data_IF_217617694365
#
_entry.id   IF_217617694365
#
_cell.length_a   1.000
_cell.length_b   1.000
_cell.length_c   1.000
_cell.angle_alpha   90.00
_cell.angle_beta   90.00
_cell.angle_gamma   90.00
#
_symmetry.space_group_name_H-M   'P 1'
#
loop_
_entity.id
_entity.type
_entity.pdbx_description
1 polymer ?
#
# COMPACT_ATOMS: atom_id res chain seq x y z
N UNK A 1 25.13 -4.35 -19.40
CA UNK A 1 24.06 -5.02 -19.63
C UNK A 1 22.66 -4.08 -20.45
N UNK A 2 22.14 -4.64 -21.34
CA UNK A 2 21.34 -3.69 -22.12
C UNK A 2 19.81 -4.36 -21.97
N UNK A 3 18.78 -3.75 -21.81
CA UNK A 3 17.03 -3.28 -21.53
C UNK A 3 16.72 -2.86 -21.90
N UNK A 4 15.53 -3.21 -22.38
CA UNK A 4 14.17 -2.57 -23.34
C UNK A 4 13.33 -2.47 -21.88
N UNK A 5 12.63 -1.10 -22.16
CA UNK A 5 11.76 -0.37 -21.27
C UNK A 5 10.16 -0.33 -22.22
N UNK A 6 9.26 -0.58 -21.85
CA UNK A 6 9.07 -1.18 -20.20
C UNK A 6 9.79 -2.25 -19.86
N UNK A 7 10.00 -2.57 -18.93
CA UNK A 7 10.89 -3.60 -18.33
C UNK A 7 9.33 -4.71 -17.65
N UNK A 8 8.57 -4.16 -17.52
CA UNK A 8 7.11 -4.68 -17.02
C UNK A 8 6.27 -4.21 -17.81
N UNK A 9 6.16 -4.44 -18.91
CA UNK A 9 4.39 -4.24 -19.78
C UNK A 9 2.97 -4.44 -19.56
N UNK A 10 2.57 -3.27 -19.39
CA UNK A 10 1.32 -3.70 -19.26
C UNK A 10 0.18 -2.48 -17.87
N UNK A 11 -0.61 -3.09 -17.52
CA UNK A 11 -0.85 -1.50 -16.34
C UNK A 11 -0.78 -2.28 -15.15
N UNK A 12 0.73 -1.19 -14.30
CA UNK A 12 0.85 -1.55 -13.20
C UNK A 12 1.21 -0.10 -12.98
N UNK A 13 0.17 0.55 -12.32
CA UNK A 13 0.49 1.96 -11.79
C UNK A 13 0.98 1.78 -10.39
N UNK A 14 1.63 2.81 -9.53
CA UNK A 14 1.96 3.30 -7.83
C UNK A 14 2.90 1.78 -7.61
N UNK A 15 3.93 1.78 -8.60
CA UNK A 15 4.81 0.54 -8.11
C UNK A 15 5.84 0.67 -6.87
N UNK A 16 5.76 -0.19 -5.77
CA UNK A 16 6.12 -0.29 -4.78
C UNK A 16 7.49 -1.55 -4.69
N UNK A 17 8.57 -1.17 -4.36
CA UNK A 17 9.59 -2.44 -4.21
C UNK A 17 10.12 -2.33 -3.05
N UNK A 18 10.22 -3.39 -2.53
CA UNK A 18 11.49 -3.90 -1.46
C UNK A 18 12.54 -5.38 -1.41
N UNK A 19 13.56 -5.54 -1.01
CA UNK A 19 14.51 -6.70 -1.42
C UNK A 19 14.32 -7.35 0.44
N UNK A 20 14.27 -8.49 -0.03
CA UNK A 20 15.07 -9.56 0.86
C UNK A 20 16.03 -10.50 0.85
N UNK A 21 17.07 -10.32 1.17
CA UNK A 21 17.98 -11.05 0.77
C UNK A 21 18.58 -10.58 -0.78
N UNK A 22 18.62 -11.39 -1.60
CA UNK A 22 18.95 -11.46 -3.04
C UNK A 22 17.95 -11.36 -3.95
N UNK A 23 16.83 -11.37 -3.25
CA UNK A 23 15.68 -11.53 -4.28
C UNK A 23 14.71 -9.72 -3.83
N UNK A 24 14.00 -9.48 -5.40
CA UNK A 24 13.37 -7.86 -5.00
C UNK A 24 11.96 -8.57 -5.38
N UNK A 25 10.42 -8.02 -4.60
CA UNK A 25 9.79 -7.81 -4.94
C UNK A 25 8.91 -6.43 -4.97
N UNK A 26 7.54 -6.60 -5.86
CA UNK A 26 7.10 -5.12 -6.50
C UNK A 26 5.81 -5.33 -6.72
N UNK A 27 4.94 -4.71 -5.66
CA UNK A 27 3.66 -4.53 -5.98
C UNK A 27 3.37 -3.17 -6.62
N UNK A 28 1.69 -3.48 -7.03
CA UNK A 28 1.01 -2.08 -7.79
C UNK A 28 -0.38 -2.20 -6.92
N UNK A 29 -0.91 -0.93 -7.65
CA UNK A 29 -1.99 -0.60 -7.35
C UNK A 29 -3.07 -1.59 -8.36
N UNK A 30 -4.24 -2.09 -8.16
CA UNK A 30 -5.36 -2.40 -8.79
C UNK A 30 -6.45 -1.84 -9.10
N UNK A 31 -6.49 -0.96 -8.46
CA UNK A 31 -8.07 -0.46 -8.56
C UNK A 31 -9.26 -1.34 -8.50
N UNK A 32 -9.86 -1.16 -8.94
CA UNK A 32 -11.54 -2.39 -9.33
C UNK A 32 -10.73 -3.65 -9.76
N UNK A 33 -9.77 -4.14 -10.30
CA UNK A 33 -9.25 -5.17 -10.54
C UNK A 33 -9.25 -6.23 -9.61
N UNK A 34 -9.93 -7.32 -9.81
CA UNK A 34 -10.02 -8.61 -9.21
C UNK A 34 -8.88 -9.79 -9.76
N UNK A 35 -8.54 -10.28 -9.15
CA UNK A 35 -7.53 -10.49 -7.69
C UNK A 35 -6.64 -9.06 -7.61
N UNK A 36 -6.45 -8.63 -6.08
CA UNK A 36 -5.96 -7.34 -6.11
C UNK A 36 -4.82 -7.26 -5.86
N UNK A 37 -4.15 -6.21 -5.83
CA UNK A 37 -2.04 -6.39 -5.40
C UNK A 37 -1.67 -7.30 -6.32
N UNK A 38 -1.60 -7.22 -7.73
CA UNK A 38 -0.53 -7.97 -8.30
C UNK A 38 0.94 -8.02 -7.75
N UNK A 39 1.95 -9.14 -7.16
CA UNK A 39 2.68 -9.41 -6.59
C UNK A 39 3.70 -9.74 -7.69
N UNK A 40 5.33 -9.51 -7.88
CA UNK A 40 6.23 -9.43 -8.72
C UNK A 40 7.29 -9.95 -8.10
N UNK A 41 8.42 -11.13 -8.40
CA UNK A 41 9.48 -10.90 -7.75
C UNK A 41 10.24 -11.20 -9.49
N UNK A 42 11.90 -10.35 -8.52
CA UNK A 42 13.04 -10.57 -9.33
C UNK A 42 14.18 -11.16 -8.85
N UNK A 43 15.36 -11.36 -9.71
CA UNK A 43 16.43 -11.85 -9.27
C UNK A 43 17.60 -10.52 -9.69
N UNK A 44 17.07 -9.81 -10.26
CA UNK A 44 18.00 -8.71 -11.25
C UNK A 44 17.12 -7.18 -11.29
N UNK A 45 15.97 -6.90 -11.23
CA UNK A 45 15.23 -5.71 -11.39
C UNK A 45 14.60 -5.57 -12.82
N UNK A 46 15.37 -6.46 -13.62
CA UNK A 46 15.13 -6.51 -15.19
C UNK A 46 14.18 -7.50 -15.82
N UNK A 47 14.17 -8.30 -14.90
CA UNK A 47 13.00 -9.82 -15.31
C UNK A 47 12.40 -10.26 -14.29
N UNK A 48 10.96 -9.94 -14.36
CA UNK A 48 9.90 -10.18 -13.25
C UNK A 48 9.43 -11.51 -13.58
N UNK A 49 8.77 -12.09 -12.77
CA UNK A 49 7.99 -12.97 -12.83
C UNK A 49 6.60 -12.60 -11.54
N UNK A 50 5.72 -12.80 -12.47
CA UNK A 50 4.21 -12.52 -11.01
C UNK A 50 4.02 -13.48 -10.62
N UNK A 51 3.98 -13.60 -9.03
CA UNK A 51 4.16 -14.47 -7.80
C UNK A 51 2.40 -14.65 -7.96
N UNK A 52 1.46 -13.83 -8.32
CA UNK A 52 0.74 -13.91 -7.54
C UNK A 52 -0.46 -12.60 -7.35
N UNK A 53 -1.04 -12.01 -6.21
CA UNK A 53 -1.68 -11.49 -5.80
C UNK A 53 -1.51 -11.11 -4.30
N UNK A 54 -1.77 -10.40 -3.11
CA UNK A 54 -2.29 -10.55 -2.33
C UNK A 54 -3.49 -10.91 -1.69
N UNK A 55 -4.23 -10.21 -2.37
CA UNK A 55 -6.09 -10.32 -2.09
C UNK A 55 -6.71 -11.42 -3.17
N UNK A 56 -6.94 -12.52 -2.69
CA UNK A 56 -7.33 -13.91 -3.79
C UNK A 56 -8.81 -14.47 -3.56
N UNK A 57 -9.27 -13.87 -2.37
CA UNK A 57 -10.28 -14.31 -1.89
C UNK A 57 -11.60 -12.63 -2.07
N UNK A 58 -12.75 -12.92 -2.64
CA UNK A 58 -13.75 -11.52 -2.84
C UNK A 58 -14.21 -11.70 -1.11
N UNK A 59 -14.18 -12.30 -0.45
CA UNK A 59 -15.14 -12.06 1.17
C UNK A 59 -13.88 -11.40 1.87
N UNK A 60 -12.86 -11.17 1.38
CA UNK A 60 -11.71 -10.68 2.71
C UNK A 60 -12.13 -9.48 2.52
N UNK A 61 -12.16 -8.82 1.52
CA UNK A 61 -12.11 -6.89 1.20
C UNK A 61 -13.07 -6.85 -0.06
N UNK A 62 -14.31 -5.86 0.84
CA UNK A 62 -15.47 -5.21 -0.50
C UNK A 62 -14.70 -4.68 -1.41
N UNK A 63 -14.42 -5.25 -2.55
CA UNK A 63 -14.28 -4.13 -3.95
C UNK A 63 -15.60 -3.98 -4.16
N UNK A 64 -16.16 -2.52 -4.21
CA UNK A 64 -16.95 -1.88 -4.29
C UNK A 64 -17.55 -2.31 -5.82
N UNK A 65 -18.65 -3.36 -5.80
CA UNK A 65 -19.66 -3.47 -7.57
C UNK A 65 -20.12 -2.31 -7.86
N UNK A 66 -19.88 -2.20 -9.10
CA UNK A 66 -20.78 -1.04 -9.67
C UNK A 66 -20.40 0.61 -9.38
N UNK A 67 -19.35 0.53 -8.81
CA UNK A 67 -19.15 2.13 -8.54
C UNK A 67 -18.41 2.51 -9.72
N UNK A 68 -17.96 3.88 -10.00
CA UNK A 68 -17.11 4.24 -11.03
C UNK A 68 -15.75 3.87 -11.50
N UNK A 69 -15.16 3.53 -12.53
CA UNK A 69 -13.94 3.82 -12.23
C UNK A 69 -12.75 4.52 -11.30
N UNK A 70 -11.90 4.33 -10.77
CA UNK A 70 -10.90 5.03 -10.23
C UNK A 70 -11.62 4.20 -8.51
N UNK A 71 -12.19 3.61 -7.86
CA UNK A 71 -11.88 3.29 -6.44
C UNK A 71 -11.55 1.97 -6.83
N UNK A 72 -11.32 1.06 -5.42
CA UNK A 72 -10.81 0.02 -4.94
C UNK A 72 -9.02 0.18 -4.45
N UNK A 73 -8.72 -0.41 -4.42
CA UNK A 73 -7.03 -0.70 -4.15
C UNK A 73 -6.21 0.44 -4.69
N UNK A 74 -6.03 1.66 -4.12
CA UNK A 74 -5.13 2.47 -4.64
C UNK A 74 -3.30 2.06 -4.07
N UNK A 75 -2.90 2.90 -4.30
CA UNK A 75 -1.12 2.92 -3.98
C UNK A 75 -0.91 1.90 -2.87
N UNK A 76 -0.22 0.83 -3.25
CA UNK A 76 0.43 -0.33 -2.38
C UNK A 76 2.03 0.36 -1.57
N UNK A 77 2.11 0.02 -0.97
CA UNK A 77 3.61 0.02 -0.20
C UNK A 77 4.19 -1.38 0.43
N UNK A 78 5.04 -2.09 -0.20
CA UNK A 78 5.31 -3.37 0.54
C UNK A 78 7.14 -3.11 1.56
N UNK A 79 6.98 -3.78 2.19
CA UNK A 79 8.36 -3.15 3.23
C UNK A 79 8.49 -5.01 3.39
N UNK A 80 10.06 -5.05 3.65
CA UNK A 80 10.60 -6.62 4.52
C UNK A 80 10.84 -6.18 5.63
N UNK A 81 10.65 -6.68 6.79
CA UNK A 81 11.21 -6.55 7.89
C UNK A 81 11.07 -7.66 9.13
N UNK A 82 12.30 -8.27 9.94
CA UNK A 82 12.13 -9.47 10.74
C UNK A 82 11.87 -10.25 10.10
N UNK A 83 12.40 -11.07 8.55
CA UNK A 83 11.56 -11.87 7.69
C UNK A 83 9.60 -12.31 7.34
N UNK A 84 9.46 -11.10 7.63
CA UNK A 84 7.72 -10.86 7.16
C UNK A 84 7.76 -9.50 5.86
N UNK A 85 6.88 -10.13 4.94
CA UNK A 85 6.87 -8.72 4.14
C UNK A 85 5.41 -8.40 4.50
N UNK A 86 5.16 -7.11 4.26
CA UNK A 86 3.80 -6.10 4.82
C UNK A 86 3.88 -5.52 3.56
N UNK A 87 2.57 -5.66 3.55
CA UNK A 87 1.77 -4.70 2.38
C UNK A 87 0.66 -3.79 2.70
N UNK A 88 0.75 -2.76 2.94
CA UNK A 88 -0.61 -1.02 3.33
C UNK A 88 -0.56 -1.11 1.81
N UNK A 89 -2.28 -0.43 2.35
CA UNK A 89 -3.03 0.11 1.07
C UNK A 89 -4.11 0.55 1.81
N UNK A 90 -4.43 1.50 0.50
CA UNK A 90 -5.82 2.19 0.85
C UNK A 90 -7.52 1.67 -0.21
N UNK A 91 -7.83 1.15 0.72
CA UNK A 91 -9.43 0.46 -0.21
C UNK A 91 -10.24 1.99 -0.32
N UNK A 92 -10.19 2.27 -1.42
CA UNK A 92 -11.28 3.45 -1.68
C UNK A 92 -12.79 3.42 -2.13
N UNK A 93 -13.63 2.92 -1.18
CA UNK A 93 -14.82 2.61 -1.28
C UNK A 93 -15.91 3.60 -0.92
N UNK A 94 -15.65 4.80 -0.70
CA UNK A 94 -16.39 6.32 -0.73
C UNK A 94 -17.81 5.89 0.49
N UNK A 95 -16.88 5.56 1.69
CA UNK A 95 -17.34 5.45 3.28
C UNK A 95 -18.55 4.12 2.92
N UNK A 96 -18.23 3.43 2.43
CA UNK A 96 -19.08 1.89 2.12
C UNK A 96 -17.71 1.09 3.13
N UNK A 97 -18.50 -0.44 3.29
CA UNK A 97 -18.27 -0.98 3.48
C UNK A 97 -16.50 -1.38 3.21
N UNK A 98 -15.80 -1.37 4.33
CA UNK A 98 -14.14 -1.85 4.07
C UNK A 98 -13.65 -0.62 3.26
N UNK A 99 -13.67 0.57 3.26
CA UNK A 99 -13.55 2.21 3.13
C UNK A 99 -12.05 2.10 3.85
N UNK A 100 -11.19 2.21 3.52
CA UNK A 100 -10.17 3.07 4.41
C UNK A 100 -8.76 2.17 4.00
N UNK A 101 -7.86 2.32 4.97
CA UNK A 101 -6.41 1.27 5.11
C UNK A 101 -6.56 0.18 5.89
N UNK A 102 -5.35 -0.43 5.03
CA UNK A 102 -5.43 -1.71 5.37
C UNK A 102 -3.78 -2.17 5.37
N UNK A 103 -3.24 -3.65 6.11
CA UNK A 103 -2.75 -4.11 5.66
C UNK A 103 -2.64 -5.90 5.83
N UNK A 104 -1.96 -6.42 4.54
CA UNK A 104 -1.20 -8.30 5.03
C UNK A 104 0.13 -8.05 4.95
N UNK A 105 0.04 -9.33 5.88
CA UNK A 105 1.73 -9.88 5.57
C UNK A 105 1.46 -11.20 5.65
N UNK A 106 2.99 -11.59 5.44
CA UNK A 106 3.17 -13.29 5.03
C UNK A 106 4.56 -13.47 4.77
N UNK A 107 4.86 -14.08 5.56
CA UNK A 107 6.77 -14.67 5.56
C UNK A 107 7.14 -15.65 3.84
N UNK A 108 6.23 -15.63 3.15
CA UNK A 108 6.42 -16.26 1.95
C UNK A 108 5.12 -15.84 1.16
N UNK A 109 5.73 -14.95 -0.33
CA UNK A 109 5.21 -14.93 -1.07
C UNK A 109 4.14 -15.34 -1.97
N UNK A 110 4.69 -16.51 -2.38
CA UNK A 110 4.18 -17.46 -2.85
C UNK A 110 3.21 -18.44 -2.62
N UNK A 111 3.04 -18.42 -1.24
CA UNK A 111 2.57 -19.22 -0.22
C UNK A 111 1.11 -18.63 -0.01
N UNK A 112 0.74 -17.49 0.18
CA UNK A 112 -0.48 -16.32 -0.03
C UNK A 112 -0.13 -15.66 1.11
N UNK A 113 -1.30 -14.87 1.53
CA UNK A 113 -1.35 -13.86 2.68
C UNK A 113 -1.68 -13.63 3.45
N UNK A 114 -1.69 -13.27 5.05
CA UNK A 114 -3.19 -12.93 5.95
C UNK A 114 -4.46 -12.15 4.82
N UNK A 115 -5.58 -12.21 5.94
CA UNK A 115 -6.47 -11.29 5.55
C UNK A 115 -6.15 -10.05 6.28
N UNK A 116 -6.47 -9.13 5.20
CA UNK A 116 -6.72 -7.61 5.60
C UNK A 116 -6.78 -7.54 6.99
N UNK A 117 -5.65 -6.73 7.40
CA UNK A 117 -6.11 -6.23 9.15
C UNK A 117 -6.26 -4.86 9.07
N UNK A 118 -7.18 -4.12 9.50
CA UNK A 118 -7.69 -2.62 9.58
C UNK A 118 -6.77 -1.95 10.05
N UNK A 119 -6.66 -0.46 9.44
CA UNK A 119 -5.81 0.54 10.07
C UNK A 119 -6.52 2.03 10.56
N UNK A 120 -6.77 1.84 11.81
CA UNK A 120 -7.87 3.04 12.28
C UNK A 120 -6.93 4.77 11.61
N UNK A 121 -5.98 4.92 11.35
CA UNK A 121 -5.62 5.73 10.90
C UNK A 121 -6.12 6.22 9.70
N UNK A 122 -6.57 7.52 9.34
CA UNK A 122 -6.75 8.29 8.17
C UNK A 122 -5.94 8.24 7.12
N UNK A 123 -6.18 8.90 5.70
CA UNK A 123 -5.28 9.56 4.68
C UNK A 123 -5.40 8.03 3.31
N UNK A 124 -4.66 8.47 2.20
CA UNK A 124 -4.32 7.79 1.27
C UNK A 124 -2.54 7.48 0.80
N UNK A 125 -2.35 6.62 -0.31
CA UNK A 125 -0.67 6.25 -0.14
C UNK A 125 0.45 6.11 0.92
N UNK A 126 -0.42 5.13 1.77
CA UNK A 126 0.45 4.63 3.44
C UNK A 126 1.67 4.05 2.56
N UNK A 127 2.69 4.21 4.18
CA UNK A 127 3.87 3.26 4.10
C UNK A 127 4.38 3.23 5.41
N UNK A 128 4.77 1.81 5.49
CA UNK A 128 5.41 1.33 6.83
C UNK A 128 6.66 1.70 6.86
N UNK A 129 7.28 2.34 8.09
CA UNK A 129 8.77 2.73 8.45
C UNK A 129 8.94 2.04 9.97
N UNK A 130 9.97 0.79 9.73
CA UNK A 130 10.41 0.05 10.99
C UNK A 130 11.62 0.75 11.57
N UNK A 131 10.79 1.21 12.90
CA UNK A 131 12.37 1.67 13.55
C UNK A 131 13.49 0.56 14.10
N UNK A 132 14.79 0.63 15.24
CA UNK A 132 15.87 0.42 15.68
C UNK A 132 14.91 -0.76 16.62
N UNK A 133 13.63 -0.28 17.07
CA UNK A 133 13.34 -0.94 18.60
C UNK A 133 12.17 -1.37 18.31
N UNK A 134 12.12 -1.71 16.83
CA UNK A 134 10.66 -2.50 16.44
C UNK A 134 9.51 -1.89 16.07
N UNK A 135 9.11 -0.64 16.73
CA UNK A 135 8.11 0.26 16.44
C UNK A 135 7.93 0.71 15.29
N UNK A 136 6.64 0.65 14.55
CA UNK A 136 5.92 0.76 13.35
C UNK A 136 5.13 1.83 13.70
N UNK A 137 5.91 2.67 11.70
CA UNK A 137 5.17 3.81 11.40
C UNK A 137 4.66 3.98 10.89
N UNK A 138 3.03 4.14 10.62
CA UNK A 138 2.23 4.67 9.30
C UNK A 138 2.98 5.77 8.76
N UNK A 139 2.74 6.19 7.81
CA UNK A 139 2.68 7.15 7.02
C UNK A 139 1.76 7.67 5.93
N UNK A 140 1.31 8.55 5.82
CA UNK A 140 -0.15 8.92 5.01
C UNK A 140 -0.26 9.93 4.53
N UNK A 141 -0.87 10.23 3.57
CA UNK A 141 -1.22 11.71 2.96
C UNK A 141 -3.13 11.91 3.43
N UNK A 142 -2.94 13.12 3.77
CA UNK A 142 -4.59 13.62 3.99
C UNK A 142 -4.42 15.34 4.03
N UNK A 143 -5.76 16.08 2.95
CA UNK A 143 -4.93 17.37 2.54
C UNK A 143 -4.20 18.16 2.16
N UNK A 144 -2.92 17.63 1.29
CA UNK A 144 -2.01 18.09 0.63
C UNK A 144 -1.06 18.30 1.99
N UNK A 145 -1.28 17.76 3.25
CA UNK A 145 -0.24 17.14 4.09
C UNK A 145 0.21 15.78 4.36
N UNK A 146 1.72 15.99 4.77
CA UNK A 146 1.96 14.51 5.51
C UNK A 146 2.14 14.27 6.76
N UNK A 147 1.77 12.94 7.28
CA UNK A 147 1.73 12.83 8.57
C UNK A 147 1.88 11.46 8.69
N UNK A 148 2.30 10.85 10.35
CA UNK A 148 3.55 9.69 10.64
C UNK A 148 2.08 9.66 11.84
N UNK A 149 1.65 7.85 12.36
CA UNK A 149 1.16 7.87 13.69
C UNK A 149 1.67 6.31 13.44
N UNK A 150 2.48 5.98 14.96
CA UNK A 150 2.95 5.02 15.29
C UNK A 150 1.94 3.84 15.60
N UNK A 151 1.76 2.66 15.21
CA UNK A 151 0.61 1.33 15.14
C UNK A 151 1.49 0.47 16.13
N UNK A 152 0.51 -0.19 15.92
CA UNK A 152 0.38 -1.61 16.46
C UNK A 152 0.23 -2.57 15.46
N UNK A 153 1.43 -2.97 14.84
CA UNK A 153 1.39 -4.14 13.75
C UNK A 153 0.47 -5.14 13.64
N UNK A 154 -0.17 -5.70 14.62
CA UNK A 154 -0.62 -6.85 14.96
C UNK A 154 -2.12 -6.26 15.06
N UNK A 155 -2.40 -5.35 15.43
CA UNK A 155 -3.79 -5.22 15.34
C UNK A 155 -4.47 -3.35 14.43
N UNK A 156 -3.68 -3.41 13.93
CA UNK A 156 -3.31 -2.09 12.87
C UNK A 156 -3.80 -0.71 13.92
N UNK A 157 -4.25 -0.69 15.23
CA UNK A 157 -4.12 0.58 16.00
C UNK A 157 -3.35 1.22 16.37
N UNK A 158 -3.61 3.04 16.08
CA UNK A 158 -2.86 3.97 16.21
C UNK A 158 -2.05 3.93 17.99
N UNK A 159 -1.33 4.49 18.61
CA UNK A 159 -0.61 4.24 19.25
C UNK A 159 -0.16 5.86 19.37
N UNK A 160 -0.40 6.15 20.76
CA UNK A 160 -0.22 7.85 20.73
C UNK A 160 -0.70 8.90 19.89
N UNK A 161 -0.24 9.95 19.55
CA UNK A 161 -0.97 11.27 18.75
C UNK A 161 -0.26 11.05 17.46
N UNK A 162 -0.84 11.08 16.78
CA UNK A 162 -0.49 11.84 14.97
C UNK A 162 0.28 12.51 15.39
N UNK A 163 1.19 12.59 14.28
CA UNK A 163 2.21 13.98 14.07
C UNK A 163 2.58 14.59 12.72
N UNK A 164 2.06 15.57 12.27
CA UNK A 164 2.64 16.04 11.02
C UNK A 164 4.15 16.15 10.50
N UNK A 165 4.76 15.56 9.66
CA UNK A 165 6.08 15.41 9.04
C UNK A 165 6.12 17.00 7.68
N UNK A 166 5.17 17.18 7.19
CA UNK A 166 5.18 18.03 6.19
C UNK A 166 4.28 18.46 5.92
N UNK A 167 3.51 19.49 6.12
CA UNK A 167 2.53 20.80 5.80
C UNK A 167 2.26 21.19 4.40
N UNK A 168 2.90 20.23 3.27
CA UNK A 168 2.89 20.81 1.74
C UNK A 168 4.22 22.38 1.38
N UNK A 169 3.82 22.69 0.63
CA UNK A 169 4.89 23.53 0.09
C UNK A 169 4.32 25.14 0.72
N UNK A 170 3.20 24.87 1.77
CA UNK A 170 2.93 26.21 2.50
C UNK A 170 2.65 27.26 1.76
N UNK A 171 1.91 27.22 0.51
CA UNK A 171 1.55 28.60 -0.18
C UNK A 171 0.03 28.27 -0.21
N UNK A 172 -0.85 29.67 0.61
CA UNK A 172 -1.86 29.48 -0.26
C UNK A 172 -2.39 30.01 -1.41
N UNK A 173 -2.53 28.69 -2.12
CA UNK A 173 -2.36 28.41 -3.61
C UNK A 173 -4.10 28.33 -3.88
N UNK A 174 -5.40 29.64 -3.98
CA UNK A 174 -6.18 29.40 -4.02
C UNK A 174 -7.27 28.72 -4.82
N UNK A 175 -6.09 27.98 -5.98
CA UNK A 175 -6.45 27.30 -6.77
C UNK A 175 -6.30 25.64 -6.81
N UNK A 176 -5.22 24.91 -5.77
CA UNK A 176 -5.63 24.31 -5.12
C UNK A 176 -6.89 23.51 -4.34
N UNK A 177 -7.49 22.55 -5.35
CA UNK A 177 -8.18 22.11 -5.18
C UNK A 177 -8.18 21.03 -4.13
N UNK A 178 -8.86 21.35 -2.90
CA UNK A 178 -8.64 20.53 -1.59
C UNK A 178 -8.85 18.70 -2.07
N UNK A 179 -7.59 18.02 -1.67
CA UNK A 179 -7.95 16.46 -2.26
C UNK A 179 -8.66 16.56 -1.31
N UNK A 180 -10.33 15.73 -0.95
CA UNK A 180 -11.08 15.54 -0.01
C UNK A 180 -10.59 13.75 0.39
N UNK A 181 -9.79 13.70 0.95
CA UNK A 181 -10.00 12.77 1.98
C UNK A 181 -11.64 12.07 2.07
N UNK A 182 -11.85 11.32 1.01
CA UNK A 182 -13.17 10.73 1.71
C UNK A 182 -13.30 9.52 2.68
#
# INVERSE_FOLDING_TARGET
MKYNNPILPGFHPDPSICRAGNDYYLVTSSFEYFPSIPVFHSKDLIHWEQYGHCITNEDDLCLRKGFPSRTGIYAPTIRYHKRTFYVVFTNVAYGGKDDGNFFVHTTDPKKGWSKPIPIDTPGIDPSFFFDENDNVYYTGASDGKIFMQQIDITTGKSIGQMQFIWGGTGGNDPERLPTRAH
#
